data_IF_559641221659
#
_entry.id   IF_559641221659
#
_cell.length_a   1.000
_cell.length_b   1.000
_cell.length_c   1.000
_cell.angle_alpha   90.00
_cell.angle_beta   90.00
_cell.angle_gamma   90.00
#
_symmetry.space_group_name_H-M   'P 1'
#
loop_
_entity.id
_entity.type
_entity.pdbx_description
1 polymer ?
#
# COMPACT_ATOMS: atom_id res chain seq x y z
N UNK A 1 -3.26 20.96 6.44
CA UNK A 1 -4.91 20.90 6.59
C UNK A 1 -4.95 21.31 5.19
N UNK A 2 -6.18 20.56 4.31
CA UNK A 2 -5.74 20.63 2.62
C UNK A 2 -6.44 21.87 2.33
N UNK A 3 -4.99 22.36 1.40
CA UNK A 3 -4.89 23.97 1.31
C UNK A 3 -6.25 24.64 -0.12
N UNK A 4 -6.98 23.83 -0.39
CA UNK A 4 -7.95 24.17 -1.39
C UNK A 4 -8.94 22.86 -1.13
N UNK A 5 -10.33 24.01 -0.44
CA UNK A 5 -12.05 23.02 -0.62
C UNK A 5 -12.01 22.86 -2.18
N UNK A 6 -12.40 21.33 -2.27
CA UNK A 6 -13.15 21.04 -3.57
C UNK A 6 -15.00 21.02 -3.51
N UNK A 7 -14.57 21.45 -4.83
CA UNK A 7 -16.45 21.57 -5.57
C UNK A 7 -16.70 20.35 -6.35
N UNK A 8 -17.69 20.30 -6.37
CA UNK A 8 -18.25 18.48 -7.28
C UNK A 8 -17.90 18.89 -8.59
N UNK A 9 -16.82 18.16 -9.57
CA UNK A 9 -16.77 18.11 -10.81
C UNK A 9 -17.80 16.68 -11.27
N UNK A 10 -18.25 16.92 -12.42
CA UNK A 10 -18.90 15.52 -13.15
C UNK A 10 -17.79 15.19 -13.87
N UNK A 11 -16.73 15.23 -14.18
CA UNK A 11 -15.58 14.20 -14.73
C UNK A 11 -14.43 14.04 -14.16
N UNK A 12 -14.78 14.11 -12.26
CA UNK A 12 -13.58 13.39 -11.75
C UNK A 12 -13.97 12.85 -10.83
N UNK A 13 -13.27 11.41 -10.83
CA UNK A 13 -13.68 10.27 -9.72
C UNK A 13 -13.07 11.24 -8.45
N UNK A 14 -13.20 11.94 -7.36
CA UNK A 14 -13.05 12.03 -6.65
C UNK A 14 -13.82 11.58 -4.90
N UNK A 15 -13.19 11.09 -3.99
CA UNK A 15 -13.77 10.83 -3.09
C UNK A 15 -12.89 10.39 -2.36
N UNK A 16 -13.24 9.38 -1.21
CA UNK A 16 -12.22 9.46 -0.10
C UNK A 16 -11.71 8.32 0.59
N UNK A 17 -10.65 8.32 0.76
CA UNK A 17 -9.51 7.26 1.24
C UNK A 17 -9.43 6.85 2.63
N UNK A 18 -10.06 6.00 3.47
CA UNK A 18 -9.00 5.86 5.28
C UNK A 18 -7.67 5.16 4.97
N UNK A 19 -6.52 5.65 5.46
CA UNK A 19 -5.53 4.97 5.45
C UNK A 19 -5.18 5.35 6.72
N UNK A 20 -4.44 3.90 7.38
CA UNK A 20 -3.57 4.13 8.70
C UNK A 20 -3.04 4.85 8.90
N UNK A 21 -2.38 5.41 7.94
CA UNK A 21 -0.28 6.39 7.97
C UNK A 21 -1.11 7.51 7.49
N UNK A 22 -2.38 7.84 7.60
CA UNK A 22 -2.51 9.41 7.82
C UNK A 22 -3.27 9.53 8.41
N UNK A 23 -3.42 11.49 9.38
CA UNK A 23 -4.09 11.24 10.13
C UNK A 23 -5.32 11.64 10.44
N UNK A 24 -5.75 11.80 9.57
CA UNK A 24 -7.30 12.17 8.16
C UNK A 24 -7.68 11.16 7.16
N UNK A 25 -9.23 10.68 7.26
CA UNK A 25 -9.22 10.11 6.10
C UNK A 25 -8.89 11.25 4.39
N UNK A 26 -8.28 10.95 3.52
CA UNK A 26 -7.83 11.51 2.26
C UNK A 26 -8.38 11.71 1.42
N UNK A 27 -8.47 12.68 0.65
CA UNK A 27 -9.31 13.01 -0.46
C UNK A 27 -8.30 12.39 -1.92
N UNK A 28 -8.57 11.99 -2.55
CA UNK A 28 -8.23 11.38 -4.05
C UNK A 28 -8.94 12.21 -4.95
N UNK A 29 -8.48 12.66 -5.47
CA UNK A 29 -8.65 13.51 -6.85
C UNK A 29 -8.90 12.45 -8.27
N UNK A 30 -8.19 11.37 -8.15
CA UNK A 30 -8.55 10.33 -9.41
C UNK A 30 -8.50 8.73 -8.77
N UNK A 31 -8.57 7.86 -9.67
CA UNK A 31 -8.71 6.51 -9.21
C UNK A 31 -7.45 6.07 -9.15
N UNK A 32 -6.77 6.68 -10.02
CA UNK A 32 -5.04 6.10 -10.14
C UNK A 32 -4.24 6.56 -8.81
N UNK A 33 -4.69 7.69 -8.35
CA UNK A 33 -4.70 8.52 -6.83
C UNK A 33 -4.50 7.10 -5.11
N UNK A 34 -5.88 7.05 -5.49
CA UNK A 34 -6.77 5.99 -4.80
C UNK A 34 -5.79 4.67 -4.71
N UNK A 35 -5.72 4.26 -6.04
CA UNK A 35 -4.88 2.80 -6.14
C UNK A 35 -3.27 2.61 -5.69
N UNK A 36 -3.05 3.95 -5.48
CA UNK A 36 -1.18 4.41 -5.13
C UNK A 36 -1.37 4.57 -3.67
N UNK A 37 -2.27 5.38 -3.32
CA UNK A 37 -2.60 5.41 -1.37
C UNK A 37 -2.88 3.99 -0.91
N UNK A 38 -3.43 2.97 -1.78
CA UNK A 38 -4.07 1.88 -0.94
C UNK A 38 -2.45 1.15 -0.94
N UNK A 39 -1.11 1.19 -1.87
CA UNK A 39 0.22 0.67 -1.96
C UNK A 39 0.68 0.95 -1.13
N UNK A 40 0.46 2.64 -0.33
CA UNK A 40 1.79 3.25 0.49
C UNK A 40 0.83 2.89 2.14
N UNK A 41 -0.76 2.30 1.79
CA UNK A 41 -0.89 2.17 3.36
C UNK A 41 -0.60 0.96 3.54
N UNK A 42 -0.17 0.18 2.55
CA UNK A 42 0.30 -1.54 3.09
C UNK A 42 1.45 -1.41 3.16
N UNK A 43 2.85 -0.75 2.44
CA UNK A 43 4.02 -0.63 2.66
C UNK A 43 4.46 -1.00 3.87
N UNK A 44 5.18 -1.57 4.86
CA UNK A 44 5.51 -1.70 5.95
C UNK A 44 6.73 -0.41 6.27
N UNK A 45 7.24 -0.15 5.04
CA UNK A 45 8.08 1.01 5.30
C UNK A 45 8.08 2.27 5.33
N UNK A 46 6.71 2.49 4.82
CA UNK A 46 6.08 3.70 5.19
C UNK A 46 5.36 3.71 6.21
N UNK A 47 5.62 5.38 7.01
CA UNK A 47 4.98 5.78 8.49
C UNK A 47 3.93 6.85 8.20
N UNK A 48 3.79 7.66 7.22
CA UNK A 48 3.41 8.92 6.90
C UNK A 48 3.31 8.78 5.54
N UNK A 49 2.06 9.24 5.11
CA UNK A 49 1.17 9.54 4.14
C UNK A 49 0.64 11.10 4.50
N UNK A 50 1.23 12.14 3.12
CA UNK A 50 0.62 13.39 3.36
C UNK A 50 -0.05 13.92 1.64
N UNK A 51 -1.55 14.01 1.72
CA UNK A 51 -1.92 14.64 -0.10
C UNK A 51 -1.68 16.08 -0.21
N UNK A 52 -1.32 16.46 -1.55
CA UNK A 52 -1.29 18.03 -1.60
C UNK A 52 -0.50 18.80 -0.54
N UNK A 53 0.98 18.36 -0.23
CA UNK A 53 1.70 18.35 1.31
C UNK A 53 1.62 20.12 0.98
N UNK A 54 2.62 20.51 0.00
CA UNK A 54 3.06 21.56 0.17
C UNK A 54 2.70 22.26 -1.65
N UNK A 55 2.44 23.51 -1.70
CA UNK A 55 2.82 24.45 -2.91
C UNK A 55 4.04 24.72 -2.94
N UNK A 56 4.79 24.42 -4.45
CA UNK A 56 6.06 25.36 -4.98
C UNK A 56 6.13 26.34 -5.56
N UNK A 57 6.42 27.37 -5.55
CA UNK A 57 6.51 28.83 -5.84
C UNK A 57 7.68 28.99 -6.50
N UNK A 58 7.42 29.26 -7.88
CA UNK A 58 8.72 30.15 -8.66
C UNK A 58 8.66 30.88 -9.18
N UNK A 59 9.55 32.07 -9.40
CA UNK A 59 9.76 32.94 -10.11
C UNK A 59 9.85 32.98 -11.86
N UNK A 60 8.96 33.35 -12.32
CA UNK A 60 8.93 33.05 -13.93
C UNK A 60 9.44 34.43 -14.94
N UNK A 61 9.67 34.76 -15.92
CA UNK A 61 10.31 35.64 -16.36
C UNK A 61 8.82 36.57 -17.02
N UNK A 62 8.07 36.00 -17.03
CA UNK A 62 6.74 37.08 -16.71
C UNK A 62 5.96 36.92 -15.57
N UNK A 63 6.35 37.94 -14.00
CA UNK A 63 5.61 38.31 -13.58
C UNK A 63 5.46 37.43 -12.40
N UNK A 64 3.73 36.73 -13.04
CA UNK A 64 3.23 35.75 -11.74
C UNK A 64 4.08 34.47 -11.18
N UNK A 65 4.06 34.15 -10.56
CA UNK A 65 4.97 33.08 -9.54
C UNK A 65 4.21 32.27 -10.24
N UNK A 66 4.59 30.90 -10.60
CA UNK A 66 4.01 29.96 -10.98
C UNK A 66 3.76 28.90 -9.67
N UNK A 67 2.75 28.25 -9.47
CA UNK A 67 2.49 27.55 -8.74
C UNK A 67 2.38 26.02 -9.33
N UNK A 68 2.49 24.95 -7.58
CA UNK A 68 2.79 23.61 -8.36
C UNK A 68 2.75 22.68 -7.06
N UNK A 69 1.51 21.46 -6.66
CA UNK A 69 1.50 21.32 -5.65
C UNK A 69 1.44 19.53 -5.88
N UNK A 70 2.64 19.06 -5.63
CA UNK A 70 2.43 17.23 -5.86
C UNK A 70 1.69 16.57 -5.11
N UNK A 71 1.00 15.50 -5.51
CA UNK A 71 -0.08 14.79 -5.30
C UNK A 71 -0.21 14.21 -4.43
N UNK A 72 1.06 13.63 -3.53
CA UNK A 72 1.54 13.10 -2.68
C UNK A 72 2.78 13.15 -2.17
N UNK A 73 3.13 13.25 -0.82
CA UNK A 73 4.75 12.99 0.31
C UNK A 73 4.28 11.34 1.02
N UNK A 74 5.24 11.10 0.95
CA UNK A 74 5.64 9.74 1.76
C UNK A 74 7.13 10.04 2.59
N UNK A 75 6.64 9.15 3.72
CA UNK A 75 7.73 9.48 5.00
C UNK A 75 7.88 8.14 5.17
N UNK A 76 9.07 7.71 4.69
CA UNK A 76 9.47 6.34 5.21
C UNK A 76 10.21 6.29 6.97
N UNK A 77 10.24 5.28 7.18
CA UNK A 77 10.71 4.34 8.56
C UNK A 77 12.00 4.68 8.66
N UNK A 78 13.05 5.49 9.24
CA UNK A 78 14.35 5.76 9.63
C UNK A 78 14.99 3.96 9.24
N UNK A 79 14.79 3.50 10.37
CA UNK A 79 15.41 2.13 10.15
C UNK A 79 15.33 1.41 8.35
N UNK A 80 14.27 1.40 7.77
CA UNK A 80 14.12 1.26 6.32
C UNK A 80 14.98 2.38 5.39
N UNK A 81 15.67 3.37 6.20
CA UNK A 81 15.78 4.57 5.15
C UNK A 81 17.53 4.25 5.49
N UNK A 82 18.49 3.21 6.79
CA UNK A 82 19.39 3.31 6.98
C UNK A 82 19.61 2.02 6.29
N UNK A 83 18.93 1.01 5.98
CA UNK A 83 18.85 -0.14 4.95
C UNK A 83 18.89 -0.05 4.05
N UNK A 84 18.20 0.92 3.18
CA UNK A 84 17.65 0.92 1.54
C UNK A 84 18.29 2.46 1.24
N UNK A 85 19.23 3.26 1.27
CA UNK A 85 19.34 4.51 0.38
C UNK A 85 18.79 5.14 -0.16
N UNK A 86 18.03 4.04 -0.84
CA UNK A 86 16.71 5.00 -1.68
C UNK A 86 15.73 5.50 -1.66
N UNK A 87 15.48 5.22 -0.68
CA UNK A 87 14.43 5.47 0.48
C UNK A 87 14.95 6.95 1.31
N UNK A 88 13.90 7.87 1.06
CA UNK A 88 13.94 9.20 1.82
C UNK A 88 12.71 9.45 1.70
N UNK A 89 12.10 10.61 2.18
CA UNK A 89 10.82 11.35 2.02
C UNK A 89 10.80 12.00 0.75
N UNK A 90 9.65 11.69 0.10
CA UNK A 90 9.64 11.74 -1.49
C UNK A 90 8.37 12.26 -1.78
N UNK A 91 8.57 12.80 -2.31
CA UNK A 91 7.08 14.01 -3.56
C UNK A 91 6.39 12.99 -4.58
N UNK A 92 5.52 12.71 -4.51
CA UNK A 92 5.19 12.07 -5.80
C UNK A 92 4.19 12.70 -6.64
N UNK A 93 4.53 12.98 -7.54
CA UNK A 93 3.01 13.37 -8.90
C UNK A 93 2.59 11.91 -9.24
N UNK A 94 1.10 11.40 -9.23
CA UNK A 94 0.24 10.39 -9.75
C UNK A 94 -0.13 10.66 -11.22
N UNK A 95 0.27 10.23 -12.11
CA UNK A 95 -0.42 10.96 -13.22
C UNK A 95 0.03 9.33 -14.90
N UNK A 96 -1.46 9.47 -15.57
CA UNK A 96 -1.53 8.40 -16.06
C UNK A 96 0.31 8.68 -17.61
N UNK A 97 0.86 7.69 -17.94
CA UNK A 97 1.40 8.36 -19.26
C UNK A 97 1.04 8.05 -20.31
N UNK A 98 -0.32 8.24 -20.62
CA UNK A 98 -1.17 8.75 -21.65
C UNK A 98 -1.31 10.32 -21.49
N UNK A 99 -1.73 10.92 -20.52
CA UNK A 99 -1.03 12.47 -19.84
C UNK A 99 0.04 12.96 -19.97
N UNK A 100 0.92 12.26 -19.24
CA UNK A 100 2.20 13.02 -19.28
C UNK A 100 2.60 13.42 -20.43
N UNK A 101 2.44 12.19 -21.50
CA UNK A 101 2.82 12.18 -22.81
C UNK A 101 2.18 13.23 -24.05
N UNK A 102 0.99 13.37 -23.44
CA UNK A 102 0.15 14.54 -24.06
C UNK A 102 0.71 15.90 -23.91
N UNK A 103 0.63 16.16 -22.71
CA UNK A 103 0.81 17.15 -21.83
C UNK A 103 2.27 17.53 -20.87
N UNK A 104 3.28 17.05 -21.85
CA UNK A 104 4.61 17.22 -21.42
C UNK A 104 5.12 18.71 -21.59
N UNK A 105 4.99 19.69 -22.40
CA UNK A 105 5.82 20.65 -22.69
C UNK A 105 5.03 21.30 -21.47
N UNK A 106 3.74 21.29 -20.87
CA UNK A 106 2.89 22.29 -19.82
C UNK A 106 3.70 21.66 -18.26
N UNK A 107 3.56 20.24 -18.10
CA UNK A 107 4.40 19.42 -16.82
C UNK A 107 5.92 19.40 -16.66
N UNK A 108 6.41 19.42 -17.52
CA UNK A 108 8.12 19.29 -17.28
C UNK A 108 8.55 20.61 -16.72
N UNK A 109 8.15 21.71 -16.77
CA UNK A 109 9.05 22.99 -16.40
C UNK A 109 8.18 22.86 -14.89
N UNK A 110 7.30 22.39 -14.44
CA UNK A 110 6.44 22.22 -13.29
C UNK A 110 7.49 20.67 -12.52
N UNK A 111 7.72 19.99 -12.95
CA UNK A 111 8.68 18.94 -12.48
C UNK A 111 9.68 19.30 -12.67
N UNK A 112 10.50 19.81 -13.17
CA UNK A 112 11.54 20.62 -12.99
C UNK A 112 11.93 21.53 -11.76
N UNK A 113 11.19 22.24 -11.48
CA UNK A 113 10.64 22.95 -10.14
C UNK A 113 10.75 22.00 -9.31
N UNK A 114 10.12 21.24 -9.33
CA UNK A 114 10.03 20.29 -7.74
C UNK A 114 10.72 19.34 -7.70
N UNK A 115 11.86 19.05 -8.92
CA UNK A 115 13.52 18.20 -8.87
C UNK A 115 14.30 19.21 -7.83
N UNK A 116 14.27 20.69 -8.41
CA UNK A 116 14.90 21.44 -7.58
C UNK A 116 14.42 21.66 -6.18
N UNK A 117 13.22 21.74 -6.10
CA UNK A 117 12.84 22.25 -4.89
C UNK A 117 13.10 20.86 -3.86
N UNK A 118 13.34 19.53 -4.24
CA UNK A 118 13.24 18.38 -3.26
C UNK A 118 14.88 18.20 -2.96
N UNK A 119 15.66 18.67 -3.68
CA UNK A 119 17.13 18.65 -3.92
C UNK A 119 17.22 19.93 -2.90
N UNK A 120 16.99 20.49 -2.80
CA UNK A 120 17.58 21.80 -1.86
C UNK A 120 16.67 21.34 0.27
N UNK A 121 15.86 20.46 -0.25
CA UNK A 121 14.84 20.19 1.05
C UNK A 121 15.40 18.87 1.39
N UNK A 122 16.44 18.31 0.69
CA UNK A 122 16.69 16.65 1.54
C UNK A 122 15.72 15.48 0.64
N UNK A 123 14.72 15.96 -0.19
CA UNK A 123 13.55 14.86 -0.46
C UNK A 123 13.98 14.53 -1.84
N UNK A 124 13.46 13.75 -2.46
CA UNK A 124 13.25 12.92 -3.51
C UNK A 124 11.64 13.32 -3.94
N UNK A 125 11.84 13.76 -5.73
CA UNK A 125 10.89 13.80 -6.08
C UNK A 125 10.59 12.53 -6.84
N UNK A 126 9.56 12.05 -7.42
CA UNK A 126 8.88 11.20 -8.49
C UNK A 126 7.98 11.00 -8.85
N UNK A 127 7.80 10.79 -10.36
CA UNK A 127 6.42 10.63 -11.25
C UNK A 127 6.33 9.48 -10.97
N UNK A 128 5.03 8.70 -10.86
CA UNK A 128 4.40 7.28 -10.82
C UNK A 128 3.35 7.31 -11.15
N UNK A 129 2.85 5.69 -12.23
CA UNK A 129 1.70 5.88 -13.04
C UNK A 129 1.31 4.84 -13.14
N UNK A 130 0.05 4.77 -13.79
CA UNK A 130 -0.35 3.15 -14.13
C UNK A 130 0.06 1.72 -14.30
N UNK A 131 1.12 2.03 -14.71
CA UNK A 131 2.35 0.97 -15.09
C UNK A 131 2.98 0.62 -13.55
N UNK A 132 3.84 1.29 -12.80
CA UNK A 132 3.87 0.66 -11.45
C UNK A 132 2.84 0.81 -10.75
N UNK A 133 1.62 0.95 -10.58
CA UNK A 133 0.55 1.11 -9.09
C UNK A 133 -0.28 -0.32 -9.91
N UNK A 134 -0.85 -0.46 -11.30
CA UNK A 134 -2.16 -1.19 -11.31
C UNK A 134 -1.53 -2.74 -11.96
N UNK A 135 -0.37 -3.49 -11.08
CA UNK A 135 0.08 -4.33 -11.17
C UNK A 135 -0.85 -5.54 -10.43
N UNK A 136 -0.25 -7.13 -10.20
CA UNK A 136 -1.19 -8.28 -9.80
C UNK A 136 -0.90 -7.83 -8.39
N UNK A 137 0.17 -6.86 -7.53
CA UNK A 137 0.35 -6.43 -6.18
C UNK A 137 -0.85 -5.92 -6.00
N UNK A 138 -1.23 -4.82 -6.62
CA UNK A 138 -2.45 -3.76 -6.23
C UNK A 138 -3.74 -4.87 -5.94
N UNK A 139 -4.17 -5.79 -6.87
CA UNK A 139 -5.06 -6.26 -6.65
C UNK A 139 -5.31 -7.55 -6.10
N UNK A 140 -4.15 -8.09 -5.54
CA UNK A 140 -4.01 -8.99 -4.76
C UNK A 140 -4.05 -8.06 -2.78
N UNK A 141 -3.46 -6.84 -2.94
CA UNK A 141 -3.40 -6.01 -1.52
C UNK A 141 -4.70 -5.83 -1.36
N UNK A 142 -6.04 -5.62 -2.46
CA UNK A 142 -7.32 -5.32 -2.32
C UNK A 142 -8.12 -6.27 -1.81
N UNK A 143 -7.73 -7.52 -2.11
CA UNK A 143 -8.16 -8.65 -1.77
C UNK A 143 -7.67 -8.78 -0.12
N UNK A 144 -6.40 -8.75 -0.04
CA UNK A 144 -5.91 -8.73 1.58
C UNK A 144 -6.48 -7.80 2.67
N UNK A 145 -6.71 -6.76 2.27
CA UNK A 145 -7.34 -5.80 2.90
C UNK A 145 -8.82 -5.61 3.53
N UNK A 146 -9.65 -7.01 2.84
CA UNK A 146 -10.72 -7.09 3.86
C UNK A 146 -10.33 -8.38 4.83
N UNK A 147 -9.36 -9.08 4.80
CA UNK A 147 -9.00 -9.50 6.14
C UNK A 147 -7.94 -9.11 7.48
N UNK A 148 -8.13 -7.54 7.51
CA UNK A 148 -7.20 -6.84 8.49
C UNK A 148 -8.05 -6.80 9.45
N UNK A 149 -7.23 -6.99 10.72
CA UNK A 149 -7.48 -6.99 11.75
C UNK A 149 -8.90 -6.23 12.10
N UNK A 150 -8.75 -5.37 11.80
CA UNK A 150 -10.13 -3.58 11.82
C UNK A 150 -11.29 -3.87 11.27
N UNK A 151 -10.98 -5.53 10.52
CA UNK A 151 -12.66 -5.38 9.48
C UNK A 151 -12.78 -6.67 9.93
N UNK A 152 -11.87 -7.82 10.54
CA UNK A 152 -12.18 -9.11 10.92
C UNK A 152 -12.94 -8.94 12.66
N UNK A 153 -12.42 -7.59 13.61
CA UNK A 153 -12.60 -8.07 14.87
C UNK A 153 -11.55 -8.82 15.44
N UNK A 154 -11.91 -8.65 16.38
CA UNK A 154 -11.07 -9.68 17.46
C UNK A 154 -11.30 -11.22 16.79
N UNK A 155 -10.56 -12.22 16.98
CA UNK A 155 -10.83 -13.59 16.50
C UNK A 155 -11.20 -14.13 17.52
N UNK A 156 -12.23 -15.08 17.26
CA UNK A 156 -13.27 -15.66 18.21
C UNK A 156 -12.02 -17.23 18.83
N UNK A 157 -12.18 -17.96 20.02
CA UNK A 157 -11.14 -18.74 20.21
C UNK A 157 -11.81 -20.31 18.89
N UNK A 158 -12.58 -20.26 18.28
CA UNK A 158 -12.20 -21.24 17.12
C UNK A 158 -11.43 -20.46 15.80
N UNK A 159 -11.20 -18.92 15.70
CA UNK A 159 -10.87 -18.23 14.75
C UNK A 159 -9.36 -18.77 15.39
N UNK A 160 -8.88 -18.59 16.50
CA UNK A 160 -7.29 -18.84 17.30
C UNK A 160 -7.11 -20.48 17.14
N UNK A 161 -8.02 -21.49 17.39
CA UNK A 161 -7.48 -23.04 16.95
C UNK A 161 -7.23 -23.23 15.60
N UNK A 162 -7.98 -22.78 14.59
CA UNK A 162 -8.11 -22.44 13.23
C UNK A 162 -6.55 -21.96 12.81
N UNK A 163 -6.45 -20.84 13.51
CA UNK A 163 -5.08 -20.46 13.06
C UNK A 163 -3.61 -21.39 13.79
N UNK A 164 -3.84 -21.53 14.59
CA UNK A 164 -2.83 -22.73 15.22
C UNK A 164 -2.77 -24.04 14.29
N UNK A 165 -4.12 -24.34 14.10
CA UNK A 165 -3.94 -25.40 13.35
C UNK A 165 -3.28 -25.54 11.47
N UNK A 166 -3.35 -24.62 10.95
CA UNK A 166 -2.66 -23.89 9.58
C UNK A 166 -1.47 -23.72 10.00
N UNK A 167 -1.31 -23.11 11.14
CA UNK A 167 0.54 -22.72 11.40
C UNK A 167 1.10 -24.26 11.27
N UNK A 168 0.83 -24.92 12.12
CA UNK A 168 0.75 -26.39 12.50
C UNK A 168 1.38 -26.96 10.98
N UNK A 169 0.47 -27.19 10.44
CA UNK A 169 0.38 -28.31 9.07
C UNK A 169 1.66 -27.37 8.33
N UNK A 170 1.58 -26.26 8.16
CA UNK A 170 2.44 -25.54 7.27
C UNK A 170 3.89 -25.98 7.67
N UNK A 171 4.00 -25.28 9.04
CA UNK A 171 5.40 -25.67 9.82
C UNK A 171 5.85 -27.27 9.40
N UNK A 172 4.78 -28.59 9.01
CA UNK A 172 5.18 -29.22 8.87
C UNK A 172 5.82 -29.87 7.37
N UNK A 173 4.70 -29.16 6.42
CA UNK A 173 5.31 -29.37 4.71
C UNK A 173 6.10 -28.10 4.74
N UNK A 174 6.88 -27.31 5.51
CA UNK A 174 7.42 -26.09 4.61
C UNK A 174 7.04 -25.16 4.18
N UNK A 175 6.36 -25.73 2.78
CA UNK A 175 5.65 -24.88 1.51
C UNK A 175 4.39 -25.94 1.30
N UNK A 176 3.67 -25.02 0.78
CA UNK A 176 2.39 -25.66 0.18
C UNK A 176 1.82 -24.61 -0.48
N UNK A 177 -0.35 -24.80 -0.79
CA UNK A 177 -0.79 -24.18 -1.32
C UNK A 177 -1.93 -23.50 -0.11
N UNK A 178 -2.57 -22.87 -0.36
CA UNK A 178 -3.74 -22.24 0.23
C UNK A 178 -5.10 -23.46 0.24
N UNK A 179 -5.10 -24.27 -0.60
CA UNK A 179 -6.48 -25.23 -1.24
C UNK A 179 -5.31 -26.95 -0.13
N UNK A 180 -4.01 -26.76 -0.29
CA UNK A 180 -3.68 -28.07 -0.02
C UNK A 180 -4.10 -28.13 1.36
N UNK A 181 -2.93 -26.57 2.24
CA UNK A 181 -3.35 -26.42 3.49
C UNK A 181 -4.84 -26.68 3.79
N UNK A 182 -5.65 -26.28 3.43
CA UNK A 182 -7.08 -26.48 4.19
C UNK A 182 -7.52 -27.70 4.15
N UNK A 183 -7.15 -28.65 3.74
CA UNK A 183 -7.30 -29.97 3.07
C UNK A 183 -6.89 -31.16 4.11
N UNK A 184 -5.36 -30.13 4.42
CA UNK A 184 -4.74 -31.23 5.33
C UNK A 184 -5.33 -30.86 6.71
N UNK A 185 -6.01 -29.47 6.87
CA UNK A 185 -6.95 -29.51 8.31
C UNK A 185 -8.29 -30.38 8.52
N UNK A 186 -8.79 -29.81 7.22
CA UNK A 186 -9.63 -30.69 7.28
C UNK A 186 -10.94 -31.08 5.67
N UNK A 187 -11.50 -32.08 5.84
CA UNK A 187 -12.20 -32.63 4.35
C UNK A 187 -13.68 -32.19 4.52
N UNK A 188 -14.01 -31.02 5.99
CA UNK A 188 -15.88 -30.78 5.60
C UNK A 188 -15.51 -28.99 5.04
N UNK A 189 -16.21 -28.82 3.88
CA UNK A 189 -16.39 -27.83 3.09
C UNK A 189 -16.99 -26.61 3.83
N UNK A 190 -17.76 -26.67 5.05
CA UNK A 190 -18.18 -25.80 5.84
C UNK A 190 -17.18 -24.91 6.49
N UNK A 191 -15.99 -26.00 7.64
CA UNK A 191 -14.93 -25.86 8.01
C UNK A 191 -13.60 -24.76 7.32
N UNK A 192 -13.59 -25.36 5.91
CA UNK A 192 -12.50 -24.76 5.24
C UNK A 192 -13.46 -23.40 4.23
N UNK A 193 -14.28 -23.10 4.72
CA UNK A 193 -14.87 -21.91 4.57
C UNK A 193 -14.52 -20.93 5.43
N UNK A 194 -14.11 -21.31 6.62
CA UNK A 194 -14.21 -20.88 8.02
C UNK A 194 -12.78 -20.73 8.35
N UNK A 195 -11.89 -21.82 7.71
CA UNK A 195 -10.49 -21.12 7.54
C UNK A 195 -9.88 -20.51 6.25
N UNK A 196 -10.91 -19.93 5.24
CA UNK A 196 -10.10 -19.03 4.58
C UNK A 196 -10.22 -17.75 5.19
N UNK A 197 -10.81 -17.04 5.79
CA UNK A 197 -10.56 -15.88 6.33
C UNK A 197 -9.27 -15.74 7.56
N UNK A 198 -8.93 -16.76 8.17
CA UNK A 198 -7.79 -17.12 8.77
C UNK A 198 -6.57 -17.13 8.56
N UNK A 199 -6.98 -18.26 7.24
CA UNK A 199 -5.41 -18.05 6.29
C UNK A 199 -5.38 -16.26 5.48
N UNK A 200 -5.71 -15.82 5.30
CA UNK A 200 -5.76 -14.72 4.80
C UNK A 200 -5.86 -13.43 5.60
N UNK A 201 -6.15 -13.87 6.82
CA UNK A 201 -5.55 -12.94 7.86
C UNK A 201 -4.18 -13.01 8.97
N UNK A 202 -3.33 -14.47 8.64
CA UNK A 202 -2.58 -14.54 8.89
C UNK A 202 -1.28 -14.33 7.60
N UNK A 203 -2.01 -14.02 6.30
CA UNK A 203 -1.23 -13.53 5.10
C UNK A 203 -1.12 -12.61 5.27
N UNK A 204 -2.22 -11.44 5.77
CA UNK A 204 -2.07 -10.24 5.91
C UNK A 204 -1.32 -8.95 6.90
N UNK A 205 -1.04 -10.89 8.05
CA UNK A 205 0.12 -10.44 9.43
C UNK A 205 1.50 -10.49 8.97
N UNK A 206 1.64 -10.97 7.68
CA UNK A 206 3.09 -11.70 7.72
C UNK A 206 3.44 -12.62 8.25
N UNK A 207 2.71 -13.85 8.87
CA UNK A 207 3.09 -14.71 9.53
C UNK A 207 3.50 -15.75 8.32
N UNK A 208 2.37 -15.71 7.20
CA UNK A 208 1.89 -16.70 6.43
C UNK A 208 2.98 -15.85 5.17
N UNK A 209 4.04 -16.24 4.48
CA UNK A 209 4.62 -15.79 3.56
C UNK A 209 3.96 -15.95 2.21
N UNK A 210 3.70 -15.35 1.26
CA UNK A 210 3.38 -15.80 -0.29
C UNK A 210 3.46 -14.21 -1.13
N UNK A 211 3.93 -15.03 -2.42
CA UNK A 211 4.31 -13.97 -3.25
C UNK A 211 3.31 -12.84 -3.79
N UNK A 212 3.39 -11.97 -3.65
CA UNK A 212 2.21 -10.78 -4.06
C UNK A 212 2.16 -10.18 -5.67
N UNK A 213 3.73 -10.12 -5.96
CA UNK A 213 4.11 -9.77 -7.42
C UNK A 213 2.91 -10.54 -8.47
N UNK A 214 2.27 -12.02 -8.35
CA UNK A 214 1.66 -13.08 -9.21
C UNK A 214 0.11 -13.20 -8.40
N UNK A 215 -1.12 -13.15 -9.50
CA UNK A 215 -1.74 -13.30 -9.03
C UNK A 215 -2.04 -14.31 -7.70
N UNK A 216 -2.83 -13.89 -6.85
CA UNK A 216 -3.47 -14.59 -5.72
C UNK A 216 -4.50 -15.54 -6.00
N UNK A 217 -4.31 -16.87 -5.91
CA UNK A 217 -5.00 -17.79 -5.93
C UNK A 217 -4.97 -18.77 -4.94
N UNK A 218 -5.91 -20.13 -4.84
CA UNK A 218 -5.95 -20.75 -3.90
C UNK A 218 -4.31 -22.03 -4.23
N UNK A 219 -4.19 -21.70 -5.65
CA UNK A 219 -2.74 -22.54 -6.02
C UNK A 219 -1.64 -21.75 -5.94
N UNK A 220 -1.26 -20.80 -5.00
CA UNK A 220 -0.03 -19.74 -4.88
C UNK A 220 1.08 -20.29 -3.67
N UNK A 221 2.09 -20.28 -3.85
CA UNK A 221 2.30 -21.20 -2.88
C UNK A 221 2.99 -19.91 -1.97
N UNK A 222 2.44 -20.91 -0.65
CA UNK A 222 2.43 -20.59 0.92
C UNK A 222 3.72 -21.11 1.86
N UNK A 223 4.53 -20.11 2.70
CA UNK A 223 5.18 -20.35 3.32
C UNK A 223 4.93 -20.10 5.05
N UNK A 224 5.76 -20.21 6.00
CA UNK A 224 6.00 -20.12 7.11
C UNK A 224 7.03 -18.44 6.98
N UNK A 225 6.38 -17.58 7.45
CA UNK A 225 7.61 -16.30 6.97
C UNK A 225 8.68 -16.13 8.50
N UNK A 226 9.57 -15.47 8.65
CA UNK A 226 10.65 -15.56 9.82
C UNK A 226 10.14 -14.44 11.21
N UNK A 227 8.81 -14.04 11.22
CA UNK A 227 8.06 -13.10 11.81
C UNK A 227 7.21 -14.42 12.32
N UNK A 228 7.11 -15.36 12.23
CA UNK A 228 6.08 -16.30 13.02
C UNK A 228 6.81 -16.92 14.38
N UNK A 229 8.52 -17.00 14.05
CA UNK A 229 9.46 -17.34 15.43
C UNK A 229 9.32 -16.28 16.20
N UNK A 230 8.94 -15.09 16.30
CA UNK A 230 8.98 -14.14 17.37
C UNK A 230 7.74 -13.53 18.17
N UNK A 231 6.53 -14.29 17.51
CA UNK A 231 5.14 -14.49 17.97
C UNK A 231 5.71 -15.78 19.42
N UNK A 232 6.00 -16.64 19.08
CA UNK A 232 6.31 -17.17 20.52
C UNK A 232 7.33 -16.88 21.66
N UNK A 233 7.65 -15.77 21.86
CA UNK A 233 8.93 -15.58 22.49
C UNK A 233 7.86 -14.11 23.64
N UNK A 234 6.98 -14.59 23.71
CA UNK A 234 6.16 -13.84 24.70
C UNK A 234 5.13 -14.38 25.44
N UNK A 235 5.93 -15.82 26.02
CA UNK A 235 5.02 -16.05 27.02
C UNK A 235 6.57 -16.66 27.90
N UNK A 236 7.02 -15.84 28.29
CA UNK A 236 8.02 -16.22 30.23
C UNK A 236 7.38 -15.36 30.91
#
# INVERSE_FOLDING_TARGET
>A
MPVRKIGPSPVKNTGRVSTRKANQSQTFESLLERDFLILLDVDPRVVRIGIQPITLRWAAVAEKAKEYTPDVVVHYDPSSIETDPRLRTTLFEVKPRAILKRKWSELQPKFKAAVAWAREHECRFKIVTEVEIQTPYLENVRILRHYRPDRMGLPSEEALQFRSLLLEQLARCKQTTPRNLLEMVTNSWDEQARLIPQLWALVNDQVIGIDLSAPLTMASPIWLSGKANLSEGIQS
#
